data_IF_070944429845
#
_entry.id   IF_070944429845
#
_cell.length_a   1.000
_cell.length_b   1.000
_cell.length_c   1.000
_cell.angle_alpha   90.00
_cell.angle_beta   90.00
_cell.angle_gamma   90.00
#
_symmetry.space_group_name_H-M   'P 1'
#
loop_
_entity.id
_entity.type
_entity.pdbx_description
1 polymer ?
#
# COMPACT_ATOMS: atom_id res chain seq x y z
N UNK A 1 -19.43 -15.05 21.03
CA UNK A 1 -17.77 -14.90 20.01
C UNK A 1 -16.89 -14.59 20.61
N UNK A 2 -15.97 -14.63 21.01
CA UNK A 2 -14.83 -13.64 21.65
C UNK A 2 -13.74 -13.76 20.38
N UNK A 3 -13.61 -12.82 19.80
CA UNK A 3 -12.80 -12.76 19.11
C UNK A 3 -11.70 -11.53 19.90
N UNK A 4 -10.20 -11.95 19.52
CA UNK A 4 -9.36 -11.15 20.21
C UNK A 4 -9.86 -9.31 19.93
N UNK A 5 -9.44 -8.37 20.92
CA UNK A 5 -9.48 -7.08 20.17
C UNK A 5 -8.95 -6.86 19.19
N UNK A 6 -9.38 -6.10 17.94
CA UNK A 6 -8.67 -5.70 16.68
C UNK A 6 -7.01 -5.04 17.55
N UNK A 7 -6.05 -4.98 16.81
CA UNK A 7 -4.95 -4.29 16.95
C UNK A 7 -4.39 -3.56 15.65
N UNK A 8 -3.87 -2.42 16.31
CA UNK A 8 -3.43 -1.45 14.84
C UNK A 8 -2.06 -2.39 14.39
N UNK A 9 -2.28 -2.74 12.91
CA UNK A 9 -0.83 -3.15 12.60
C UNK A 9 -0.86 -2.17 10.44
N UNK A 10 0.23 -2.21 10.15
CA UNK A 10 0.15 -1.85 8.45
C UNK A 10 -0.05 -3.44 8.44
N UNK A 11 -0.83 -3.27 7.00
CA UNK A 11 -0.77 -4.29 6.04
C UNK A 11 -0.10 -4.46 4.67
N UNK A 12 0.78 -5.46 3.76
CA UNK A 12 1.09 -5.02 3.28
C UNK A 12 1.08 -6.50 2.39
N UNK A 13 0.89 -5.97 1.12
CA UNK A 13 0.68 -7.26 0.04
C UNK A 13 1.53 -7.24 -1.28
N UNK A 14 2.03 -8.08 -1.54
CA UNK A 14 2.62 -8.20 -3.05
C UNK A 14 1.98 -8.85 -4.17
N UNK A 15 2.33 -8.75 -5.06
CA UNK A 15 1.77 -9.44 -6.35
C UNK A 15 2.76 -9.63 -7.19
N UNK A 16 2.70 -10.29 -8.08
CA UNK A 16 4.10 -10.19 -9.05
C UNK A 16 3.49 -11.33 -10.64
N UNK A 17 3.63 -10.83 -11.71
CA UNK A 17 3.05 -11.61 -13.03
C UNK A 17 3.99 -11.14 -13.85
N UNK A 18 4.94 -11.70 -14.46
CA UNK A 18 5.71 -11.27 -15.76
C UNK A 18 6.67 -9.93 -15.74
N UNK A 19 6.12 -9.30 -15.87
CA UNK A 19 6.94 -7.43 -16.15
C UNK A 19 6.13 -6.86 -15.00
N UNK A 20 4.52 -7.08 -14.71
CA UNK A 20 3.95 -6.60 -13.86
C UNK A 20 4.28 -6.82 -12.01
N UNK A 21 4.15 -6.06 -11.24
CA UNK A 21 4.43 -6.04 -9.88
C UNK A 21 3.28 -5.21 -9.11
N UNK A 22 2.50 -5.20 -8.45
CA UNK A 22 1.79 -4.84 -7.56
C UNK A 22 2.13 -4.94 -6.07
N UNK A 23 2.01 -3.61 -5.49
CA UNK A 23 1.97 -3.57 -3.65
C UNK A 23 1.03 -2.91 -3.06
N UNK A 24 0.85 -3.17 -2.16
CA UNK A 24 -0.03 -2.60 -1.51
C UNK A 24 0.33 -2.54 0.21
N UNK A 25 0.08 -0.54 0.67
CA UNK A 25 0.12 -0.70 1.64
C UNK A 25 -0.76 -0.10 2.38
N UNK A 26 -1.54 -0.86 3.91
CA UNK A 26 -3.10 -0.14 4.47
C UNK A 26 -2.14 0.29 5.76
N UNK A 27 -2.49 0.86 5.98
CA UNK A 27 -2.08 1.62 7.21
C UNK A 27 -3.48 2.59 8.03
N UNK A 28 -4.53 1.73 8.85
CA UNK A 28 -5.67 2.52 9.26
C UNK A 28 -6.47 2.63 7.71
N UNK A 29 -7.17 3.51 7.76
CA UNK A 29 -7.87 3.90 6.92
C UNK A 29 -7.61 4.22 5.89
N UNK A 30 -6.09 4.41 5.13
CA UNK A 30 -5.80 5.17 4.09
C UNK A 30 -4.33 3.62 3.58
N UNK A 31 -4.76 3.07 2.38
CA UNK A 31 -4.55 2.61 1.74
C UNK A 31 -3.17 3.19 0.65
N UNK A 32 -2.12 2.54 0.17
CA UNK A 32 -0.88 2.93 -1.45
C UNK A 32 -1.14 1.85 -1.45
N UNK A 33 -1.65 2.02 -3.10
CA UNK A 33 -1.40 1.13 -4.02
C UNK A 33 -0.35 1.15 -5.02
N UNK A 34 0.81 0.26 -5.82
CA UNK A 34 1.83 0.64 -6.28
C UNK A 34 1.64 -0.15 -7.30
N UNK A 35 1.95 -0.09 -8.58
CA UNK A 35 2.03 -0.70 -9.80
C UNK A 35 3.20 -0.51 -10.90
N UNK A 36 4.31 -1.46 -11.06
CA UNK A 36 5.35 -1.52 -11.60
C UNK A 36 4.79 -1.94 -13.03
N UNK A 37 5.02 -1.45 -14.33
CA UNK A 37 4.20 -2.62 -15.63
C UNK A 37 5.82 -1.99 -16.39
N UNK A 38 6.85 -2.93 -16.47
CA UNK A 38 8.35 -2.46 -17.59
C UNK A 38 8.56 -1.49 -16.38
N UNK A 39 9.05 -0.27 -17.28
CA UNK A 39 9.61 0.86 -16.75
C UNK A 39 8.24 2.33 -16.56
N UNK A 40 7.43 1.68 -16.73
CA UNK A 40 5.97 2.35 -16.26
C UNK A 40 5.93 2.12 -14.61
N UNK A 41 5.62 3.39 -13.94
CA UNK A 41 5.49 3.08 -12.40
C UNK A 41 4.06 4.22 -12.35
N UNK A 42 3.20 3.52 -11.36
CA UNK A 42 1.68 4.43 -10.86
C UNK A 42 1.42 4.50 -9.32
N UNK A 43 1.24 5.13 -9.32
CA UNK A 43 0.53 5.04 -7.24
C UNK A 43 -0.44 6.06 -7.23
N UNK A 44 -1.26 5.02 -6.51
CA UNK A 44 -2.30 5.65 -5.98
C UNK A 44 -2.59 5.72 -4.23
N UNK A 45 -3.51 6.41 -4.01
CA UNK A 45 -3.77 6.54 -2.59
C UNK A 45 -5.18 6.85 -2.07
N UNK A 46 -5.99 6.11 -0.80
CA UNK A 46 -7.26 5.92 -1.21
C UNK A 46 -7.42 6.16 0.45
N UNK A 47 -8.21 6.43 0.78
CA UNK A 47 -9.23 6.65 2.31
C UNK A 47 -10.26 5.64 2.47
N UNK A 48 -10.06 4.46 2.59
CA UNK A 48 -10.94 3.21 2.59
C UNK A 48 -12.32 3.34 3.72
N UNK A 49 -12.48 4.70 4.19
CA UNK A 49 -13.45 4.39 5.08
C UNK A 49 -14.72 5.42 4.38
N UNK A 50 -13.84 6.66 3.64
CA UNK A 50 -14.38 7.47 2.95
C UNK A 50 -14.84 6.83 1.48
N UNK A 51 -13.95 6.21 0.99
CA UNK A 51 -14.11 5.87 -0.81
C UNK A 51 -13.65 3.97 -0.58
N UNK A 52 -14.77 3.20 -0.24
CA UNK A 52 -13.62 2.10 -0.22
C UNK A 52 -14.18 1.41 -1.69
N UNK A 53 -14.72 1.93 -2.08
CA UNK A 53 -13.94 1.73 -4.19
C UNK A 53 -13.15 1.98 -4.47
N UNK A 54 -12.31 2.33 -3.86
CA UNK A 54 -10.88 3.69 -4.53
C UNK A 54 -11.11 4.28 -5.79
N UNK A 55 -11.97 5.42 -5.88
CA UNK A 55 -12.83 6.12 -6.74
C UNK A 55 -12.07 6.99 -6.75
N UNK A 56 -11.55 7.87 -5.95
CA UNK A 56 -10.52 9.31 -5.76
C UNK A 56 -9.36 9.06 -4.78
N UNK A 57 -8.16 9.15 -6.22
CA UNK A 57 -6.89 9.49 -5.86
C UNK A 57 -6.73 10.55 -5.18
N UNK A 58 -5.89 10.33 -4.00
CA UNK A 58 -5.38 11.43 -2.51
C UNK A 58 -3.80 11.39 -2.60
N UNK A 59 -3.38 11.15 -3.86
CA UNK A 59 -1.34 11.10 -3.46
C UNK A 59 -0.93 12.74 -3.33
N UNK A 60 -1.61 13.30 -4.40
CA UNK A 60 -1.39 14.38 -4.75
C UNK A 60 -1.73 15.90 -3.53
N UNK A 61 -3.07 15.57 -2.57
CA UNK A 61 -4.21 15.65 -2.31
C UNK A 61 -3.28 15.76 -0.56
N UNK A 62 -2.65 15.04 -0.14
CA UNK A 62 -2.07 14.26 1.45
C UNK A 62 -0.84 13.75 1.36
N UNK A 63 0.40 14.60 0.68
CA UNK A 63 1.57 14.83 0.60
C UNK A 63 2.51 13.56 1.76
N UNK A 64 2.04 14.39 2.92
CA UNK A 64 2.80 13.74 4.44
C UNK A 64 2.66 11.92 4.62
N UNK A 65 1.31 11.76 4.34
CA UNK A 65 0.64 10.46 4.43
C UNK A 65 1.24 9.37 3.51
N UNK A 66 0.75 10.25 2.22
CA UNK A 66 1.53 9.39 0.93
C UNK A 66 2.81 9.11 1.03
N UNK A 67 3.76 9.60 1.41
CA UNK A 67 5.03 9.90 1.52
C UNK A 67 5.21 8.83 2.88
N UNK A 68 4.21 8.95 4.14
CA UNK A 68 4.57 7.75 4.77
C UNK A 68 3.99 6.59 4.83
N UNK A 69 3.07 6.19 3.92
CA UNK A 69 3.04 4.75 3.39
C UNK A 69 4.22 4.34 2.45
N UNK A 70 4.79 5.33 1.55
CA UNK A 70 5.44 4.92 0.65
C UNK A 70 6.81 4.37 1.20
N UNK A 71 7.27 5.12 2.02
CA UNK A 71 8.42 5.06 3.32
C UNK A 71 8.38 3.26 4.19
N UNK A 72 6.85 3.06 4.10
CA UNK A 72 6.45 1.76 5.18
C UNK A 72 6.39 0.94 3.76
N UNK A 73 6.02 1.14 2.56
CA UNK A 73 5.97 -0.04 2.03
C UNK A 73 7.35 -0.60 1.33
N UNK A 74 8.07 0.83 1.02
CA UNK A 74 9.74 0.32 0.50
C UNK A 74 10.52 -0.53 1.45
N UNK A 75 10.41 0.05 2.50
CA UNK A 75 10.67 -0.91 3.60
C UNK A 75 10.21 -2.26 4.09
N UNK A 76 9.20 -2.46 4.21
CA UNK A 76 8.85 -4.09 3.77
C UNK A 76 9.05 -5.01 2.59
N UNK A 77 9.73 -4.06 1.53
CA UNK A 77 10.09 -5.01 0.24
C UNK A 77 11.26 -4.99 0.51
N UNK A 78 12.20 -4.28 1.04
CA UNK A 78 13.26 -4.53 1.45
C UNK A 78 14.12 -5.80 2.55
N UNK A 79 12.97 -5.66 3.94
CA UNK A 79 12.66 -7.09 4.91
C UNK A 79 12.34 -8.02 3.88
N UNK A 80 11.32 -8.10 3.08
CA UNK A 80 10.93 -9.25 2.32
C UNK A 80 12.05 -10.28 1.22
N UNK A 81 12.90 -9.03 0.92
CA UNK A 81 13.77 -10.18 -0.39
C UNK A 81 14.40 -10.79 0.34
N UNK A 82 14.20 -12.24 0.31
CA UNK A 82 15.43 -13.26 0.80
C UNK A 82 16.55 -13.13 0.72
N UNK A 83 17.36 -13.23 2.00
CA UNK A 83 18.65 -13.31 2.06
C UNK A 83 19.26 -14.81 0.99
N UNK A 84 20.31 -14.19 -0.02
CA UNK A 84 20.73 -14.62 -0.62
C UNK A 84 21.91 -15.37 -0.39
#
# INVERSE_FOLDING_TARGET
TDGAPDRPRTLFWRYRREAMTWWAARDGNLKLVRKADGDQVEEWMYDLAADPAESKNLTGEQPADYGRLQRALLGWEKEMVPMR
#
